data_IF_388124176269
#
_entry.id   IF_388124176269
#
_cell.length_a   1.000
_cell.length_b   1.000
_cell.length_c   1.000
_cell.angle_alpha   90.00
_cell.angle_beta   90.00
_cell.angle_gamma   90.00
#
_symmetry.space_group_name_H-M   'P 1'
#
loop_
_entity.id
_entity.type
_entity.pdbx_description
1 polymer ?
#
# COMPACT_ATOMS: atom_id res chain seq x y z
N UNK A 1 3.46 1.91 7.00
CA UNK A 1 3.64 3.44 7.52
C UNK A 1 4.81 3.84 6.71
N UNK A 2 5.08 4.98 5.89
CA UNK A 2 5.72 5.14 5.04
C UNK A 2 6.63 6.46 5.79
N UNK A 3 7.73 7.04 4.99
CA UNK A 3 7.95 8.55 5.55
C UNK A 3 7.05 9.68 5.22
N UNK A 4 7.61 10.31 5.75
CA UNK A 4 7.62 11.11 7.05
C UNK A 4 7.27 9.96 8.23
N UNK A 5 7.70 9.41 9.26
CA UNK A 5 7.42 8.89 10.40
C UNK A 5 7.55 9.66 11.69
N UNK A 6 6.44 10.17 11.73
CA UNK A 6 6.77 11.26 13.14
C UNK A 6 6.70 10.25 14.56
N UNK A 7 6.54 10.92 15.50
CA UNK A 7 6.89 10.40 16.83
C UNK A 7 6.18 11.21 18.19
N UNK A 8 6.02 11.22 18.93
CA UNK A 8 5.65 11.77 20.49
C UNK A 8 6.46 11.92 21.35
N UNK A 9 6.64 12.74 22.17
CA UNK A 9 7.78 13.02 22.79
C UNK A 9 7.95 11.79 23.54
N UNK A 10 7.37 10.83 23.69
CA UNK A 10 8.10 9.47 24.18
C UNK A 10 8.01 8.39 23.28
N UNK A 11 8.46 8.90 22.20
CA UNK A 11 8.91 7.80 20.95
C UNK A 11 7.94 6.68 20.34
N UNK A 12 6.09 6.93 20.61
CA UNK A 12 5.33 6.42 19.67
C UNK A 12 5.44 6.92 18.41
N UNK A 13 5.11 6.28 17.36
CA UNK A 13 5.25 6.45 16.40
C UNK A 13 3.34 6.78 15.74
N UNK A 14 3.70 7.62 14.94
CA UNK A 14 2.38 8.17 14.00
C UNK A 14 2.42 8.76 12.86
N UNK A 15 1.78 7.97 12.04
CA UNK A 15 1.91 8.45 10.50
C UNK A 15 1.57 9.94 10.07
N UNK A 16 2.13 9.71 8.50
CA UNK A 16 1.70 11.43 8.39
C UNK A 16 0.49 11.99 8.06
N UNK A 17 -0.66 11.02 7.81
CA UNK A 17 -1.83 11.14 7.46
C UNK A 17 -2.65 10.81 8.28
N UNK A 18 -1.98 10.67 9.73
CA UNK A 18 -2.12 10.50 11.26
C UNK A 18 -2.35 11.37 12.14
N UNK A 19 -1.65 12.14 11.73
CA UNK A 19 -0.95 13.36 12.79
C UNK A 19 -1.73 14.28 12.58
N UNK A 20 -2.08 15.46 11.72
CA UNK A 20 -3.31 15.92 11.70
C UNK A 20 -4.56 16.18 12.43
N UNK A 21 -4.83 14.80 12.29
CA UNK A 21 -6.23 14.27 13.16
C UNK A 21 -5.98 14.29 14.39
N UNK A 22 -4.61 14.08 15.19
CA UNK A 22 -4.74 14.04 16.05
C UNK A 22 -3.86 14.80 17.00
N UNK A 23 -4.77 15.45 18.43
CA UNK A 23 -4.25 16.61 19.74
C UNK A 23 -3.46 16.21 20.34
N UNK A 24 -3.47 14.92 20.82
CA UNK A 24 -2.46 13.93 21.50
C UNK A 24 -2.21 12.41 21.19
N UNK A 25 -1.44 11.79 21.83
CA UNK A 25 -0.77 10.64 21.12
C UNK A 25 -1.72 9.59 21.43
N UNK A 26 -2.15 8.56 20.53
CA UNK A 26 -3.11 8.02 21.33
C UNK A 26 -2.32 6.54 21.76
N UNK A 27 -1.22 6.41 22.43
CA UNK A 27 -0.69 5.35 23.24
C UNK A 27 -0.71 6.03 24.33
N UNK A 28 0.32 7.65 25.13
CA UNK A 28 0.88 7.78 26.39
C UNK A 28 0.00 8.91 26.12
N UNK A 29 -0.78 9.49 25.44
CA UNK A 29 -1.48 11.11 25.94
C UNK A 29 -1.03 12.11 25.93
N UNK A 30 0.05 12.25 25.97
CA UNK A 30 1.45 13.11 25.87
C UNK A 30 1.69 13.45 24.41
N UNK A 31 2.54 15.00 24.48
CA UNK A 31 1.68 15.61 23.51
C UNK A 31 2.65 15.45 21.93
N UNK A 32 1.46 15.53 20.84
CA UNK A 32 2.32 15.11 19.65
C UNK A 32 3.10 16.43 19.11
N UNK A 33 4.18 16.34 19.15
CA UNK A 33 5.26 16.97 18.64
C UNK A 33 5.50 16.93 16.90
N UNK A 34 6.17 17.71 15.95
CA UNK A 34 6.63 17.28 14.60
C UNK A 34 8.11 16.46 14.60
N UNK A 35 8.44 15.69 15.41
CA UNK A 35 9.74 14.91 15.68
C UNK A 35 9.25 14.10 14.52
N UNK A 36 10.86 13.90 13.61
CA UNK A 36 10.70 12.85 12.94
C UNK A 36 11.42 11.72 13.35
N UNK A 37 10.91 10.58 12.83
CA UNK A 37 11.43 9.48 13.39
C UNK A 37 12.74 8.95 12.22
N UNK A 38 14.10 9.53 11.77
CA UNK A 38 15.06 9.53 10.85
C UNK A 38 15.33 7.71 10.82
N UNK A 39 15.44 7.36 11.85
CA UNK A 39 15.76 5.93 12.04
C UNK A 39 15.21 5.12 11.70
N UNK A 40 13.85 4.64 12.06
CA UNK A 40 12.65 4.68 11.43
C UNK A 40 12.17 4.68 10.05
N UNK A 41 12.48 6.00 9.54
CA UNK A 41 12.58 6.00 8.10
C UNK A 41 13.45 5.25 7.71
N UNK A 42 14.69 5.01 7.64
CA UNK A 42 15.68 4.28 6.90
C UNK A 42 15.33 2.79 6.98
N UNK A 43 14.60 2.57 8.45
CA UNK A 43 14.43 1.22 8.28
C UNK A 43 13.18 0.92 7.37
N UNK A 44 11.92 1.74 7.17
CA UNK A 44 10.94 2.02 6.25
C UNK A 44 11.69 1.97 5.05
N UNK A 45 12.47 2.58 4.80
CA UNK A 45 13.21 2.17 2.98
C UNK A 45 13.69 1.23 2.42
N UNK A 46 14.36 0.46 3.55
CA UNK A 46 15.06 -0.87 3.78
C UNK A 46 14.15 -2.44 3.54
N UNK A 47 12.83 -2.23 3.55
CA UNK A 47 11.55 -2.94 3.96
C UNK A 47 10.83 -2.94 2.34
N UNK A 48 11.06 -4.61 2.09
CA UNK A 48 10.55 -4.80 0.56
C UNK A 48 8.91 -5.03 1.23
N UNK A 49 7.97 -5.09 0.63
CA UNK A 49 6.25 -5.12 0.36
C UNK A 49 6.18 -6.18 -0.96
N UNK A 50 5.19 -7.05 -0.57
CA UNK A 50 4.61 -7.62 -1.33
C UNK A 50 3.37 -7.32 -2.58
N UNK A 51 4.10 -7.27 -3.54
CA UNK A 51 2.78 -7.08 -4.45
C UNK A 51 1.24 -7.21 -4.24
N UNK A 52 0.75 -6.11 -4.28
CA UNK A 52 -1.02 -6.84 -3.97
C UNK A 52 -1.75 -7.84 -4.86
N UNK A 53 -1.00 -8.07 -5.77
CA UNK A 53 -1.74 -9.64 -6.73
C UNK A 53 -0.89 -10.84 -5.84
N UNK A 54 -0.43 -10.67 -5.05
CA UNK A 54 0.47 -11.64 -4.80
C UNK A 54 -0.19 -13.07 -4.50
N UNK A 55 -1.91 -13.20 -3.99
CA UNK A 55 -2.73 -13.62 -3.84
C UNK A 55 -3.20 -14.27 -5.42
N UNK A 56 -3.19 -13.56 -6.56
CA UNK A 56 -3.29 -14.29 -7.43
C UNK A 56 -2.25 -14.73 -8.22
N UNK A 57 -0.80 -15.07 -7.25
CA UNK A 57 0.24 -15.60 -7.67
C UNK A 57 1.81 -14.45 -7.94
N UNK A 58 1.47 -13.68 -8.16
CA UNK A 58 3.11 -12.58 -8.30
C UNK A 58 3.86 -12.69 -6.64
N UNK A 59 4.63 -13.55 -6.57
CA UNK A 59 6.36 -13.89 -5.63
C UNK A 59 6.64 -12.47 -5.44
N UNK A 60 6.72 -11.75 -6.35
CA UNK A 60 7.61 -10.17 -6.39
C UNK A 60 7.32 -9.43 -4.99
N UNK A 61 8.20 -9.10 -4.47
CA UNK A 61 8.48 -8.10 -3.32
C UNK A 61 9.58 -7.50 -3.98
N UNK A 62 9.22 -5.79 -3.17
CA UNK A 62 9.54 -4.74 -4.02
C UNK A 62 9.88 -3.51 -3.05
N UNK A 63 10.49 -2.42 -2.56
CA UNK A 63 10.58 -1.25 -2.31
C UNK A 63 9.01 -0.74 -2.40
N UNK A 64 8.42 0.43 -1.66
CA UNK A 64 7.72 0.90 -1.40
C UNK A 64 7.20 1.95 -3.08
N UNK A 65 9.03 2.63 -3.12
CA UNK A 65 9.03 3.25 -4.59
C UNK A 65 8.43 2.84 -5.70
N UNK A 66 8.91 1.60 -5.61
CA UNK A 66 9.20 0.77 -7.11
C UNK A 66 7.55 -0.59 -7.12
N UNK A 67 7.11 -0.28 -6.36
CA UNK A 67 5.58 -0.93 -5.85
C UNK A 67 4.76 -0.28 -7.03
N UNK A 68 4.08 0.58 -7.09
CA UNK A 68 3.25 1.33 -8.19
C UNK A 68 3.66 1.00 -9.56
N UNK A 69 4.65 1.23 -9.80
CA UNK A 69 5.05 0.51 -11.06
C UNK A 69 5.00 -0.79 -11.55
N UNK A 70 5.31 -1.32 -10.69
CA UNK A 70 5.39 -3.05 -11.31
C UNK A 70 3.64 -3.25 -11.00
N UNK A 71 2.96 -2.82 -9.81
CA UNK A 71 1.62 -3.06 -10.40
C UNK A 71 0.79 -2.71 -10.97
N UNK A 72 1.05 -1.55 -11.97
CA UNK A 72 0.71 -1.44 -13.50
C UNK A 72 0.55 -2.42 -14.42
N UNK A 73 1.90 -3.05 -13.93
CA UNK A 73 2.59 -3.77 -15.44
C UNK A 73 2.71 -5.56 -15.10
N UNK A 74 2.20 -5.81 -13.82
CA UNK A 74 1.88 -6.99 -13.02
C UNK A 74 1.10 -7.93 -13.96
N UNK A 75 1.47 -9.23 -14.31
CA UNK A 75 1.51 -10.10 -15.39
C UNK A 75 0.02 -10.71 -14.52
N UNK A 76 0.15 -10.94 -13.19
CA UNK A 76 -1.30 -11.13 -12.45
C UNK A 76 -2.35 -10.43 -11.98
N UNK A 77 -1.87 -8.67 -12.78
CA UNK A 77 -3.22 -8.04 -12.54
C UNK A 77 -4.12 -8.45 -12.66
N UNK A 78 -5.73 -8.47 -12.79
CA UNK A 78 -6.43 -9.50 -13.27
C UNK A 78 -7.50 -7.89 -14.26
N UNK A 79 -7.78 -8.48 -15.46
CA UNK A 79 -8.46 -8.29 -16.04
C UNK A 79 -9.86 -7.76 -15.97
N UNK A 80 -10.46 -6.84 -16.30
CA UNK A 80 -11.77 -6.18 -16.61
C UNK A 80 -12.44 -6.81 -17.56
N UNK A 81 -14.00 -7.22 -17.58
CA UNK A 81 -14.63 -7.43 -19.04
C UNK A 81 -14.20 -6.35 -19.89
N UNK A 82 -14.10 -6.87 -21.19
CA UNK A 82 -14.14 -5.73 -22.09
C UNK A 82 -14.81 -5.44 -22.94
N UNK A 83 -16.48 -5.85 -22.45
CA UNK A 83 -17.60 -5.60 -23.54
C UNK A 83 -18.25 -4.17 -22.89
N UNK A 84 -18.26 -3.01 -23.35
CA UNK A 84 -18.30 -1.87 -23.35
C UNK A 84 -19.96 -1.63 -23.17
N UNK A 85 -20.53 -1.24 -22.73
CA UNK A 85 -21.97 -0.93 -21.87
C UNK A 85 -23.02 -2.40 -21.16
N UNK A 86 -21.74 -3.15 -21.20
CA UNK A 86 -22.69 -3.99 -19.74
C UNK A 86 -22.88 -3.85 -18.70
N UNK A 87 -23.52 -4.33 -17.77
CA UNK A 87 -23.50 -3.87 -16.16
C UNK A 87 -22.16 -5.21 -15.63
N UNK A 88 -21.50 -5.53 -16.70
CA UNK A 88 -20.56 -6.74 -16.30
C UNK A 88 -19.08 -6.56 -15.55
N UNK A 89 -19.38 -6.87 -13.82
CA UNK A 89 -18.30 -6.36 -13.36
C UNK A 89 -17.28 -7.18 -13.14
N UNK A 90 -17.28 -8.43 -13.86
CA UNK A 90 -16.36 -9.76 -14.00
C UNK A 90 -15.09 -8.75 -13.95
N UNK A 91 -13.88 -9.56 -13.08
CA UNK A 91 -12.46 -9.32 -12.94
C UNK A 91 -11.90 -10.49 -12.75
N UNK A 92 -10.62 -11.38 -13.81
CA UNK A 92 -10.18 -12.38 -13.39
C UNK A 92 -8.88 -12.43 -14.45
N UNK A 93 -7.88 -13.43 -14.42
CA UNK A 93 -6.83 -13.67 -14.69
C UNK A 93 -6.81 -13.54 -16.65
N UNK A 94 -5.65 -13.34 -17.47
CA UNK A 94 -5.71 -13.32 -18.90
C UNK A 94 -6.61 -14.46 -19.04
N UNK A 95 -6.30 -15.63 -18.66
CA UNK A 95 -6.81 -17.02 -19.62
C UNK A 95 -7.95 -17.30 -19.27
N UNK A 96 -8.78 -16.75 -18.27
CA UNK A 96 -10.16 -16.97 -17.83
C UNK A 96 -10.66 -15.64 -18.65
N UNK A 97 -10.26 -14.49 -19.36
CA UNK A 97 -11.23 -13.62 -20.11
C UNK A 97 -11.54 -14.22 -21.29
N UNK A 98 -11.54 -15.21 -21.99
CA UNK A 98 -12.37 -16.00 -23.10
C UNK A 98 -13.28 -16.34 -22.60
N UNK A 99 -12.97 -17.58 -22.07
CA UNK A 99 -14.05 -18.36 -21.17
C UNK A 99 -15.49 -17.48 -20.56
N UNK A 100 -15.24 -16.21 -20.00
CA UNK A 100 -15.95 -15.55 -19.62
C UNK A 100 -17.11 -14.66 -20.42
N UNK A 101 -16.37 -14.53 -22.10
CA UNK A 101 -16.48 -14.08 -23.58
C UNK A 101 -17.69 -14.85 -23.93
N UNK A 102 -18.03 -16.22 -23.83
CA UNK A 102 -18.74 -17.44 -24.32
C UNK A 102 -19.57 -17.46 -23.50
#
# INVERSE_FOLDING_TARGET
VLPPILQCQSGHLVCSNCRPKLTCCPTCRGPLGSIRNLAMEKVANSVLFPCKYASSGCEVTLPHTEKADHEELCEFRPYSCPCPGASCKWQGSLDAVMPHLM
#
